data_IF_795752153684
#
_entry.id   IF_795752153684
#
_cell.length_a   1.000
_cell.length_b   1.000
_cell.length_c   1.000
_cell.angle_alpha   90.00
_cell.angle_beta   90.00
_cell.angle_gamma   90.00
#
_symmetry.space_group_name_H-M   'P 1'
#
loop_
_entity.id
_entity.type
_entity.pdbx_description
1 polymer ?
#
# COMPACT_ATOMS: atom_id res chain seq x y z
N UNK A 1 -21.16 -7.53 44.44
CA UNK A 1 -20.69 -7.11 46.03
C UNK A 1 -20.16 -5.66 45.15
N UNK A 2 -20.28 -4.49 46.01
CA UNK A 2 -19.74 -3.55 46.01
C UNK A 2 -18.43 -3.18 46.85
N UNK A 3 -16.99 -2.64 46.26
CA UNK A 3 -16.98 -1.87 47.10
C UNK A 3 -16.15 -0.60 46.57
N UNK A 4 -15.75 0.95 47.35
CA UNK A 4 -15.14 1.91 46.28
C UNK A 4 -13.95 2.31 46.59
N UNK A 5 -14.01 3.30 45.88
CA UNK A 5 -12.55 3.96 45.73
C UNK A 5 -12.35 4.79 47.18
N UNK A 6 -10.80 4.87 47.63
CA UNK A 6 -10.15 5.65 47.96
C UNK A 6 -9.31 6.45 47.28
N UNK A 7 -8.98 8.20 47.52
CA UNK A 7 -7.69 8.80 46.96
C UNK A 7 -7.27 9.25 48.75
N UNK A 8 -6.02 9.17 48.27
CA UNK A 8 -5.42 10.51 49.48
C UNK A 8 -5.26 11.75 48.99
N UNK A 9 -5.92 12.68 50.03
CA UNK A 9 -5.40 13.86 50.03
C UNK A 9 -4.18 13.85 50.95
N UNK A 10 -3.70 15.23 50.38
CA UNK A 10 -2.21 16.12 50.98
C UNK A 10 -2.61 17.32 51.35
N UNK A 11 -2.51 17.60 52.61
CA UNK A 11 -2.65 19.10 53.26
C UNK A 11 -1.62 20.16 53.31
N UNK A 12 -1.67 21.37 52.91
CA UNK A 12 -1.87 22.67 53.55
C UNK A 12 -0.14 23.26 54.06
N UNK A 13 0.23 23.97 53.68
CA UNK A 13 1.16 24.53 54.14
C UNK A 13 1.50 25.93 53.83
N UNK A 14 2.08 27.61 54.35
CA UNK A 14 0.99 28.20 55.09
C UNK A 14 1.51 30.04 54.88
N UNK A 15 0.33 31.14 55.09
CA UNK A 15 0.28 32.05 54.44
C UNK A 15 1.20 33.07 53.51
N UNK A 16 0.97 34.33 53.60
CA UNK A 16 0.73 36.07 53.80
C UNK A 16 -0.46 36.26 53.20
N UNK A 17 -0.67 37.63 53.69
CA UNK A 17 -1.61 38.20 54.32
C UNK A 17 -1.71 39.55 53.85
N UNK A 18 -2.47 40.38 53.36
CA UNK A 18 -2.67 41.79 53.22
C UNK A 18 -2.04 42.86 52.00
N UNK A 19 -3.14 43.23 51.17
CA UNK A 19 -3.14 44.65 50.98
C UNK A 19 -4.64 44.44 50.02
N UNK A 20 -5.85 45.17 49.99
CA UNK A 20 -6.34 45.99 50.44
C UNK A 20 -6.51 47.12 49.31
N UNK A 21 -7.82 46.92 49.08
CA UNK A 21 -8.06 48.32 48.29
C UNK A 21 -9.45 47.39 47.10
N UNK A 22 -10.83 47.61 47.71
CA UNK A 22 -11.87 47.80 46.84
C UNK A 22 -12.18 48.77 46.06
N UNK A 23 -12.96 48.40 44.90
CA UNK A 23 -13.46 49.66 44.09
C UNK A 23 -14.25 48.81 43.21
N UNK A 24 -15.43 49.35 43.69
CA UNK A 24 -16.90 49.28 42.68
C UNK A 24 -16.89 49.25 41.35
N UNK A 25 -17.21 48.38 40.79
CA UNK A 25 -17.96 49.02 39.42
C UNK A 25 -17.55 48.49 37.48
N UNK A 26 -18.37 47.76 36.73
CA UNK A 26 -18.53 48.14 35.48
C UNK A 26 -17.25 47.03 34.79
N UNK A 27 -18.66 45.81 34.49
CA UNK A 27 -18.65 45.74 33.02
C UNK A 27 -18.05 44.49 31.83
N UNK A 28 -18.18 43.63 32.37
CA UNK A 28 -17.78 42.50 31.54
C UNK A 28 -18.15 43.26 29.61
N UNK A 29 -16.23 42.53 28.88
CA UNK A 29 -16.13 42.81 27.67
C UNK A 29 -14.75 42.44 27.61
N UNK A 30 -14.93 40.88 27.07
CA UNK A 30 -14.11 40.51 26.95
C UNK A 30 -13.95 39.11 25.92
N UNK A 31 -15.30 38.98 25.56
CA UNK A 31 -15.35 37.90 24.73
C UNK A 31 -15.40 37.59 23.27
N UNK A 32 -15.96 39.71 22.84
CA UNK A 32 -16.72 39.90 21.57
C UNK A 32 -15.39 39.77 20.15
N UNK A 33 -14.01 39.57 20.36
CA UNK A 33 -12.93 39.65 19.97
C UNK A 33 -12.19 38.34 19.61
N UNK A 34 -12.46 36.97 20.35
CA UNK A 34 -12.00 36.18 19.75
C UNK A 34 -13.33 35.45 18.77
N UNK A 35 -14.75 35.61 19.06
CA UNK A 35 -15.95 35.04 18.44
C UNK A 35 -15.54 35.06 17.25
N UNK A 36 -15.65 36.70 16.75
CA UNK A 36 -15.34 37.14 15.54
C UNK A 36 -14.17 36.34 14.51
N UNK A 37 -13.18 35.95 15.18
CA UNK A 37 -11.95 35.47 14.46
C UNK A 37 -12.11 33.72 14.61
N UNK A 38 -13.44 33.46 15.25
CA UNK A 38 -13.39 31.74 15.11
C UNK A 38 -14.48 31.46 13.96
N UNK A 39 -15.36 32.41 13.80
CA UNK A 39 -16.60 32.42 12.64
C UNK A 39 -15.67 32.54 11.56
N UNK A 40 -14.78 33.45 10.73
CA UNK A 40 -13.88 33.96 10.07
C UNK A 40 -13.36 32.48 9.75
N UNK A 41 -11.97 31.77 11.02
CA UNK A 41 -12.13 30.57 10.77
C UNK A 41 -12.76 29.33 10.51
N UNK A 42 -13.58 29.16 10.97
CA UNK A 42 -14.39 28.20 10.69
C UNK A 42 -15.08 28.21 9.12
N UNK A 43 -15.63 29.30 8.93
CA UNK A 43 -15.72 29.27 7.42
C UNK A 43 -14.61 28.84 6.25
N UNK A 44 -13.61 29.87 6.67
CA UNK A 44 -12.36 29.59 5.39
C UNK A 44 -12.02 27.89 5.90
N UNK A 45 -11.87 27.70 7.08
CA UNK A 45 -11.67 25.65 7.10
C UNK A 45 -12.70 24.91 6.14
N UNK A 46 -14.01 25.45 6.14
CA UNK A 46 -15.24 24.55 5.95
C UNK A 46 -14.90 24.87 3.89
N UNK A 47 -14.67 25.79 3.43
CA UNK A 47 -14.05 26.39 2.38
C UNK A 47 -12.94 25.78 1.83
N UNK A 48 -11.94 26.16 2.34
CA UNK A 48 -10.71 25.01 1.89
C UNK A 48 -11.29 23.07 2.02
N UNK A 49 -12.20 22.78 2.79
CA UNK A 49 -12.35 21.38 2.51
C UNK A 49 -13.35 21.32 1.34
N UNK A 50 -14.10 21.92 1.02
CA UNK A 50 -14.84 21.80 -0.25
C UNK A 50 -14.02 21.92 -1.58
N UNK A 51 -12.84 22.92 -1.58
CA UNK A 51 -11.59 22.99 -2.66
C UNK A 51 -10.91 22.05 -2.27
N UNK A 52 -10.20 21.25 -1.72
CA UNK A 52 -9.97 19.87 -1.38
C UNK A 52 -10.35 18.51 -2.40
N UNK A 53 -11.82 18.72 -1.48
CA UNK A 53 -12.62 17.50 -2.30
C UNK A 53 -12.67 17.92 -3.73
N UNK A 54 -12.69 18.70 -4.30
CA UNK A 54 -13.07 19.51 -5.56
C UNK A 54 -11.69 18.84 -6.40
N UNK A 55 -10.83 18.53 -6.21
CA UNK A 55 -9.64 18.10 -6.53
C UNK A 55 -9.39 16.58 -6.36
N UNK A 56 -10.29 16.43 -5.89
CA UNK A 56 -9.74 14.50 -5.58
C UNK A 56 -10.40 13.63 -7.39
N UNK A 57 -9.65 12.68 -7.52
CA UNK A 57 -9.96 12.00 -9.04
C UNK A 57 -11.19 11.53 -8.98
N UNK A 58 -11.70 11.04 -9.91
CA UNK A 58 -12.99 10.88 -10.28
C UNK A 58 -12.89 9.11 -9.94
N UNK A 59 -13.71 8.84 -9.17
CA UNK A 59 -13.73 7.54 -8.09
C UNK A 59 -14.38 6.72 -9.17
N UNK A 60 -13.78 5.61 -8.90
CA UNK A 60 -13.81 4.25 -9.77
C UNK A 60 -13.93 2.89 -8.74
N UNK A 61 -15.15 2.40 -9.48
CA UNK A 61 -15.16 0.89 -9.10
C UNK A 61 -16.63 0.75 -7.74
N UNK A 62 -16.75 -0.01 -7.16
CA UNK A 62 -18.21 -0.20 -7.19
C UNK A 62 -19.40 0.62 -5.93
N UNK A 63 -17.99 1.60 -5.29
CA UNK A 63 -18.66 3.10 -4.94
C UNK A 63 -18.89 4.31 -5.69
N UNK A 64 -18.54 4.05 -7.05
CA UNK A 64 -18.67 5.41 -8.06
C UNK A 64 -20.05 6.44 -7.91
N UNK A 65 -20.37 5.74 -7.74
CA UNK A 65 -22.09 6.65 -7.85
C UNK A 65 -22.27 7.62 -6.38
N UNK A 66 -22.23 6.64 -5.66
CA UNK A 66 -21.86 7.48 -4.20
C UNK A 66 -21.20 8.38 -3.32
N UNK A 67 -19.83 8.22 -4.18
CA UNK A 67 -18.35 9.16 -4.04
C UNK A 67 -19.08 10.34 -4.81
N UNK A 68 -19.19 10.41 -6.43
CA UNK A 68 -19.54 11.37 -7.28
C UNK A 68 -20.91 12.31 -6.67
N UNK A 69 -21.81 11.25 -6.26
CA UNK A 69 -22.92 12.81 -6.00
C UNK A 69 -22.77 13.22 -4.50
N UNK A 70 -22.12 12.62 -3.25
CA UNK A 70 -21.36 13.39 -2.55
C UNK A 70 -20.54 14.38 -2.57
N UNK A 71 -19.47 14.30 -3.32
CA UNK A 71 -18.55 15.33 -4.31
C UNK A 71 -19.49 16.33 -4.73
N UNK A 72 -20.45 15.69 -5.93
CA UNK A 72 -21.08 16.93 -6.55
C UNK A 72 -21.87 18.06 -5.24
N UNK A 73 -22.61 17.45 -4.81
CA UNK A 73 -23.28 18.26 -3.77
C UNK A 73 -22.59 18.75 -3.06
N UNK A 74 -21.63 18.33 -2.47
CA UNK A 74 -20.47 19.12 -1.45
C UNK A 74 -19.95 20.24 -2.21
N UNK A 75 -19.93 19.86 -3.50
CA UNK A 75 -19.34 21.10 -4.36
C UNK A 75 -20.33 22.48 -4.69
N UNK A 76 -21.58 22.34 -4.49
CA UNK A 76 -22.95 23.37 -4.53
C UNK A 76 -22.35 23.80 -3.68
N UNK A 77 -22.09 23.78 -2.32
CA UNK A 77 -21.95 24.77 -1.15
C UNK A 77 -20.50 25.80 -1.36
N UNK A 78 -20.13 25.44 -2.34
CA UNK A 78 -19.36 26.53 -2.50
C UNK A 78 -19.47 27.79 -2.37
N UNK A 79 -20.72 28.43 -3.50
CA UNK A 79 -21.28 29.73 -3.42
C UNK A 79 -21.50 30.56 -1.80
N UNK A 80 -21.97 29.14 -1.48
CA UNK A 80 -22.40 29.67 0.30
C UNK A 80 -21.14 30.40 1.08
N UNK A 81 -20.20 29.23 0.65
CA UNK A 81 -19.36 29.43 2.06
C UNK A 81 -18.25 30.46 1.38
N UNK A 82 -18.19 31.03 -0.11
CA UNK A 82 -18.03 32.00 -0.21
C UNK A 82 -18.30 33.71 0.10
N UNK A 83 -19.97 33.65 0.25
CA UNK A 83 -20.73 34.64 0.88
C UNK A 83 -20.47 34.93 2.26
N UNK A 84 -20.76 33.82 2.51
CA UNK A 84 -20.54 33.51 4.59
C UNK A 84 -19.05 34.02 4.94
N UNK A 85 -18.30 33.85 3.90
CA UNK A 85 -16.80 34.76 4.06
C UNK A 85 -16.48 36.01 4.10
N UNK A 86 -17.52 36.70 2.54
CA UNK A 86 -17.67 37.71 2.76
C UNK A 86 -18.54 38.53 4.26
N UNK A 87 -19.37 37.85 4.37
CA UNK A 87 -20.49 38.39 5.40
C UNK A 87 -19.38 38.07 6.84
N UNK A 88 -18.57 37.78 7.17
CA UNK A 88 -17.67 37.21 8.31
C UNK A 88 -16.68 38.20 8.35
N UNK A 89 -15.98 39.06 7.37
CA UNK A 89 -15.17 39.67 6.82
C UNK A 89 -15.67 40.89 7.40
N UNK A 90 -17.17 41.39 6.52
CA UNK A 90 -18.05 42.53 6.73
C UNK A 90 -18.46 42.80 7.82
N UNK A 91 -18.52 41.55 9.02
CA UNK A 91 -19.23 41.58 10.37
C UNK A 91 -17.86 41.91 11.78
N UNK A 92 -16.76 42.22 11.18
CA UNK A 92 -15.65 42.74 12.02
C UNK A 92 -16.23 44.31 12.92
N UNK A 93 -17.55 44.61 12.24
CA UNK A 93 -18.36 45.44 12.79
C UNK A 93 -19.52 44.93 13.74
N UNK A 94 -19.81 43.87 13.15
CA UNK A 94 -20.76 43.16 14.57
C UNK A 94 -20.48 41.42 14.35
N UNK A 95 -20.71 41.43 15.99
CA UNK A 95 -20.21 39.62 15.88
C UNK A 95 -21.66 38.99 15.06
N UNK A 96 -21.26 38.24 14.69
CA UNK A 96 -21.90 36.53 14.11
C UNK A 96 -22.37 35.98 15.36
N UNK A 97 -23.56 35.69 15.56
CA UNK A 97 -24.22 35.09 17.06
C UNK A 97 -23.71 33.79 17.09
N UNK A 98 -23.90 33.32 18.81
CA UNK A 98 -22.72 32.00 18.92
C UNK A 98 -23.74 31.02 18.04
N UNK A 99 -24.83 31.26 17.99
CA UNK A 99 -25.70 30.01 17.23
C UNK A 99 -24.99 29.54 15.87
N UNK A 100 -24.44 30.80 15.04
CA UNK A 100 -24.20 30.89 13.76
C UNK A 100 -22.45 30.16 13.75
N UNK A 101 -21.89 30.40 14.80
CA UNK A 101 -20.87 30.23 14.85
C UNK A 101 -20.22 28.57 15.33
N UNK A 102 -21.66 27.92 16.38
CA UNK A 102 -21.68 26.56 16.25
C UNK A 102 -22.35 26.14 15.17
N UNK A 103 -22.35 26.18 14.67
CA UNK A 103 -23.36 25.69 13.16
C UNK A 103 -22.28 25.70 11.62
N UNK A 104 -21.88 26.69 11.75
CA UNK A 104 -20.65 26.93 10.91
C UNK A 104 -19.96 25.66 11.66
N UNK A 105 -19.09 25.44 12.65
CA UNK A 105 -18.60 24.37 13.23
C UNK A 105 -19.10 23.25 12.91
N UNK A 106 -20.46 23.23 13.10
CA UNK A 106 -21.04 22.46 12.77
C UNK A 106 -20.49 21.28 11.60
N UNK A 107 -21.21 22.30 10.61
CA UNK A 107 -20.85 22.24 9.25
C UNK A 107 -19.60 21.76 8.88
N UNK A 108 -18.64 22.50 9.21
CA UNK A 108 -17.10 22.27 9.04
C UNK A 108 -16.82 20.90 9.25
N UNK A 109 -17.50 20.14 10.53
CA UNK A 109 -17.05 18.94 10.64
C UNK A 109 -17.89 18.08 9.90
N UNK A 110 -18.40 18.45 9.46
CA UNK A 110 -19.59 17.32 8.61
C UNK A 110 -18.43 17.09 7.48
N UNK A 111 -18.02 18.24 6.34
CA UNK A 111 -17.55 18.21 5.57
C UNK A 111 -16.20 17.86 5.70
N UNK A 112 -15.13 17.89 6.82
CA UNK A 112 -14.60 17.02 7.06
C UNK A 112 -14.58 15.34 7.42
N UNK A 113 -15.85 15.27 7.76
CA UNK A 113 -16.54 14.11 7.71
C UNK A 113 -16.59 13.47 6.16
N UNK A 114 -17.34 14.15 5.38
CA UNK A 114 -16.89 13.78 3.71
C UNK A 114 -15.87 13.41 3.56
N UNK A 115 -14.91 14.38 3.74
CA UNK A 115 -13.04 14.21 3.17
C UNK A 115 -12.82 13.10 3.53
N UNK A 116 -12.87 13.00 4.58
CA UNK A 116 -11.94 11.05 5.17
C UNK A 116 -12.89 10.50 4.62
N UNK A 117 -13.91 10.44 4.66
CA UNK A 117 -14.98 9.25 4.28
C UNK A 117 -14.47 8.71 2.60
N UNK A 118 -14.19 10.02 1.26
CA UNK A 118 -14.40 9.90 0.21
C UNK A 118 -12.96 9.60 0.16
N UNK A 119 -11.89 10.16 1.32
CA UNK A 119 -10.54 9.79 1.16
C UNK A 119 -10.36 8.34 0.99
N UNK A 120 -10.69 7.78 2.22
CA UNK A 120 -10.65 6.35 2.53
C UNK A 120 -11.45 5.33 1.51
N UNK A 121 -12.31 5.55 0.69
CA UNK A 121 -12.76 4.98 -0.81
C UNK A 121 -11.67 5.22 -1.53
N UNK A 122 -10.95 6.42 -2.26
CA UNK A 122 -10.17 6.32 -3.32
C UNK A 122 -8.77 5.89 -2.83
N UNK A 123 -8.61 5.59 -1.68
CA UNK A 123 -7.18 5.11 -1.36
C UNK A 123 -7.29 3.44 -0.68
N UNK A 124 -8.31 3.29 -0.63
CA UNK A 124 -8.57 1.73 -0.01
C UNK A 124 -9.38 0.87 -1.00
N UNK A 125 -8.67 -0.13 -0.69
CA UNK A 125 -9.25 -1.50 -1.75
C UNK A 125 -10.53 -1.73 -2.26
N UNK A 126 -10.85 -1.96 -3.38
CA UNK A 126 -11.68 -2.05 -4.37
C UNK A 126 -12.87 -3.30 -3.66
N UNK A 127 -11.69 -3.99 -3.75
CA UNK A 127 -12.73 -5.96 -3.12
C UNK A 127 -13.37 -5.55 -1.64
N UNK A 128 -12.30 -4.79 -1.55
CA UNK A 128 -13.20 -4.54 0.36
C UNK A 128 -14.66 -3.35 -0.15
N UNK A 129 -14.36 -2.63 -0.93
CA UNK A 129 -15.91 -1.33 -0.90
C UNK A 129 -16.52 -2.47 -1.49
N UNK A 130 -16.09 -3.82 -2.04
CA UNK A 130 -17.42 -4.46 -3.29
C UNK A 130 -17.68 -5.26 -1.67
N UNK A 131 -17.47 -5.55 -0.83
CA UNK A 131 -17.53 -7.15 0.46
C UNK A 131 -18.18 -5.34 1.04
N UNK A 132 -18.29 -5.04 1.24
CA UNK A 132 -18.47 -4.07 2.60
C UNK A 132 -19.35 -3.00 2.49
N UNK A 133 -19.81 -2.89 1.14
CA UNK A 133 -20.68 -1.89 0.64
C UNK A 133 -22.07 -1.37 1.20
N UNK A 134 -22.48 -2.14 2.16
CA UNK A 134 -23.55 -1.74 3.26
C UNK A 134 -22.68 -1.31 4.06
N UNK A 135 -21.88 -1.32 4.93
CA UNK A 135 -20.76 -0.22 5.93
C UNK A 135 -20.49 1.06 5.48
N UNK A 136 -20.25 0.76 3.91
CA UNK A 136 -19.82 2.11 3.53
C UNK A 136 -21.51 2.78 2.76
N UNK A 137 -22.62 2.41 2.34
CA UNK A 137 -23.57 3.22 2.80
C UNK A 137 -24.09 3.99 3.42
N UNK A 138 -24.14 2.93 5.03
CA UNK A 138 -24.38 3.27 6.11
C UNK A 138 -23.45 4.73 6.12
N UNK A 139 -22.36 4.43 6.06
CA UNK A 139 -21.22 5.76 6.31
C UNK A 139 -21.97 7.55 5.28
N UNK A 140 -22.12 6.72 4.30
CA UNK A 140 -22.11 7.84 3.34
C UNK A 140 -23.66 8.36 3.87
N UNK A 141 -24.37 7.49 4.30
CA UNK A 141 -26.31 8.07 4.73
C UNK A 141 -25.80 9.26 6.05
N UNK A 142 -24.80 8.77 7.16
CA UNK A 142 -24.47 9.16 8.69
C UNK A 142 -23.46 10.68 8.10
N UNK A 143 -22.75 10.99 7.26
CA UNK A 143 -22.61 11.98 6.40
C UNK A 143 -23.52 13.11 5.89
N UNK A 144 -24.53 12.45 5.31
CA UNK A 144 -25.32 13.37 4.64
C UNK A 144 -25.91 14.04 5.69
N UNK A 145 -26.70 13.16 6.54
CA UNK A 145 -27.31 13.54 7.53
C UNK A 145 -26.73 14.46 8.23
N UNK A 146 -25.34 14.68 8.41
CA UNK A 146 -24.05 15.38 9.25
C UNK A 146 -24.57 17.08 8.76
N UNK A 147 -24.44 17.17 7.12
CA UNK A 147 -23.88 17.95 6.75
C UNK A 147 -26.13 18.91 6.44
N UNK A 148 -26.65 17.82 6.22
CA UNK A 148 -28.12 18.46 6.30
C UNK A 148 -28.37 18.99 7.22
N UNK A 149 -28.20 18.66 8.78
CA UNK A 149 -28.78 19.10 10.19
C UNK A 149 -27.50 20.11 9.96
N UNK A 150 -26.75 20.70 10.00
CA UNK A 150 -25.91 21.56 9.72
C UNK A 150 -25.88 22.30 8.98
N UNK A 151 -26.56 22.57 7.96
CA UNK A 151 -27.47 23.70 7.31
C UNK A 151 -28.62 23.60 7.53
N UNK A 152 -29.75 22.71 8.03
CA UNK A 152 -31.07 23.36 9.07
C UNK A 152 -30.64 24.15 9.98
N UNK A 153 -29.64 23.84 11.11
CA UNK A 153 -29.30 24.22 12.17
C UNK A 153 -28.69 26.09 11.85
N UNK A 154 -28.36 26.34 10.24
CA UNK A 154 -27.94 27.99 10.46
C UNK A 154 -28.95 29.04 10.32
N UNK A 155 -29.01 29.69 10.74
CA UNK A 155 -29.75 30.63 10.74
C UNK A 155 -29.51 31.80 9.30
N UNK A 156 -30.54 31.62 8.22
CA UNK A 156 -30.53 32.60 7.03
C UNK A 156 -30.60 34.26 7.72
N UNK A 157 -31.54 33.94 8.37
CA UNK A 157 -32.26 35.88 8.22
C UNK A 157 -31.36 36.92 8.71
N UNK A 158 -29.52 35.77 10.07
CA UNK A 158 -28.87 37.07 9.91
C UNK A 158 -27.97 37.67 9.27
N UNK A 159 -27.95 36.86 8.17
CA UNK A 159 -26.65 36.46 6.84
C UNK A 159 -27.12 37.14 6.33
N UNK A 160 -26.10 38.08 5.75
CA UNK A 160 -26.33 38.97 4.09
C UNK A 160 -25.77 38.41 2.81
N UNK A 161 -26.79 36.84 2.87
CA UNK A 161 -26.70 36.23 1.91
C UNK A 161 -27.86 36.82 1.01
N UNK A 162 -27.32 36.42 -0.28
CA UNK A 162 -27.97 36.78 -1.62
C UNK A 162 -29.38 35.77 -1.97
N UNK A 163 -30.08 36.12 -2.62
CA UNK A 163 -31.47 35.36 -2.98
C UNK A 163 -31.24 34.32 -3.65
N UNK A 164 -30.42 34.80 -4.71
CA UNK A 164 -29.82 33.09 -6.04
C UNK A 164 -29.22 31.86 -4.65
N UNK A 165 -28.48 32.59 -3.86
CA UNK A 165 -27.30 31.54 -3.14
C UNK A 165 -28.38 30.96 -1.91
N UNK A 166 -29.86 31.52 -1.69
CA UNK A 166 -30.21 30.93 -0.81
C UNK A 166 -30.92 30.39 -1.67
N UNK A 167 -31.67 30.33 -2.47
CA UNK A 167 -32.31 29.29 -3.62
C UNK A 167 -31.40 27.94 -3.86
N UNK A 168 -30.33 28.48 -4.06
CA UNK A 168 -29.53 27.22 -4.31
C UNK A 168 -29.02 26.19 -3.03
N UNK A 169 -29.03 27.44 -1.68
CA UNK A 169 -28.77 26.37 -0.76
C UNK A 169 -30.07 25.28 -0.27
N UNK A 170 -31.23 25.74 -0.73
CA UNK A 170 -32.56 25.30 -0.28
C UNK A 170 -32.58 23.57 -1.43
N UNK A 171 -32.28 23.83 -2.26
CA UNK A 171 -31.95 22.73 -3.34
C UNK A 171 -30.44 21.95 -3.36
N UNK A 172 -29.68 22.66 -2.59
CA UNK A 172 -29.02 21.40 -2.06
C UNK A 172 -29.12 20.75 -0.63
N UNK A 173 -29.79 21.40 0.20
CA UNK A 173 -30.92 20.85 1.15
C UNK A 173 -31.56 19.92 0.86
N UNK A 174 -32.40 20.41 -0.04
CA UNK A 174 -33.18 19.15 -0.67
C UNK A 174 -32.83 18.34 -1.48
N UNK A 175 -31.58 18.20 -1.92
CA UNK A 175 -30.85 17.43 -2.35
C UNK A 175 -30.21 16.20 -0.96
N UNK A 176 -29.57 16.46 -0.07
CA UNK A 176 -29.14 16.11 0.86
C UNK A 176 -30.27 15.24 1.46
N UNK A 177 -31.38 15.65 1.64
CA UNK A 177 -32.50 15.10 2.55
C UNK A 177 -32.66 13.33 1.65
N UNK A 178 -32.89 14.20 0.39
CA UNK A 178 -33.39 13.16 -0.65
C UNK A 178 -32.50 11.88 -0.83
N UNK A 179 -31.24 11.98 -0.62
CA UNK A 179 -30.19 11.08 -0.54
C UNK A 179 -30.03 10.02 0.90
N UNK A 180 -31.29 10.70 1.90
CA UNK A 180 -31.16 9.48 2.80
C UNK A 180 -32.16 8.54 2.51
N UNK A 181 -32.92 8.66 1.74
CA UNK A 181 -34.35 7.87 1.16
C UNK A 181 -33.88 7.04 0.02
N UNK A 182 -33.25 7.92 -0.59
CA UNK A 182 -32.67 7.26 -2.21
C UNK A 182 -31.22 6.66 -2.12
N UNK A 183 -30.57 5.62 -1.66
CA UNK A 183 -29.74 4.79 -1.82
C UNK A 183 -29.28 3.95 -2.76
N UNK A 184 -28.99 4.17 -4.10
CA UNK A 184 -28.87 3.05 -4.93
C UNK A 184 -28.84 1.56 -4.60
N UNK A 185 -29.58 0.62 -4.87
CA UNK A 185 -29.20 -0.81 -4.50
C UNK A 185 -28.05 -1.45 -5.25
N UNK A 186 -27.35 -1.96 -4.88
CA UNK A 186 -26.18 -2.66 -5.34
C UNK A 186 -26.34 -3.57 -6.37
N UNK A 187 -25.51 -3.48 -6.77
CA UNK A 187 -25.24 -4.36 -8.57
C UNK A 187 -25.44 -5.72 -8.50
N UNK A 188 -26.95 -6.11 -8.49
CA UNK A 188 -27.24 -7.56 -7.95
C UNK A 188 -26.46 -8.80 -8.80
N UNK A 189 -25.46 -8.47 -9.60
CA UNK A 189 -24.58 -9.16 -10.79
C UNK A 189 -23.28 -9.16 -9.94
N UNK A 190 -22.77 -7.90 -9.68
CA UNK A 190 -21.32 -8.03 -9.08
C UNK A 190 -21.68 -8.95 -7.25
N UNK A 191 -23.01 -8.45 -6.65
CA UNK A 191 -23.09 -9.43 -5.65
C UNK A 191 -23.76 -10.87 -5.17
N UNK A 192 -24.13 -11.13 -6.31
CA UNK A 192 -23.99 -12.63 -7.03
C UNK A 192 -23.03 -13.46 -7.23
N UNK A 193 -21.79 -12.81 -7.96
CA UNK A 193 -20.60 -12.62 -8.44
C UNK A 193 -19.75 -13.26 -7.08
N UNK A 194 -19.61 -11.52 -6.51
CA UNK A 194 -18.80 -12.40 -5.36
C UNK A 194 -18.76 -13.45 -4.16
N UNK A 195 -20.20 -13.36 -4.04
CA UNK A 195 -21.25 -14.30 -3.04
C UNK A 195 -20.64 -16.01 -3.87
N UNK A 196 -20.37 -16.40 -4.69
CA UNK A 196 -20.26 -17.27 -5.33
C UNK A 196 -18.63 -17.79 -5.63
N UNK A 197 -17.61 -16.66 -5.82
CA UNK A 197 -16.58 -16.19 -5.57
C UNK A 197 -15.96 -16.68 -4.10
N UNK A 198 -16.92 -16.88 -3.28
CA UNK A 198 -16.64 -17.09 -1.49
C UNK A 198 -17.14 -18.48 -1.62
N UNK A 199 -18.10 -18.87 -1.92
CA UNK A 199 -18.76 -20.22 -1.43
C UNK A 199 -18.18 -21.64 -2.49
N UNK A 200 -17.73 -21.05 -4.03
CA UNK A 200 -17.08 -22.31 -4.76
C UNK A 200 -15.76 -22.09 -4.45
N UNK A 201 -15.07 -23.26 -4.45
CA UNK A 201 -13.95 -23.55 -4.46
C UNK A 201 -13.32 -25.06 -5.71
N UNK A 202 -12.30 -24.39 -6.93
CA UNK A 202 -12.16 -23.18 -7.67
C UNK A 202 -13.19 -22.27 -8.24
N UNK A 203 -13.52 -21.37 -8.00
CA UNK A 203 -14.39 -20.18 -8.60
C UNK A 203 -14.57 -20.00 -10.57
N UNK A 204 -15.33 -20.51 -11.11
CA UNK A 204 -15.65 -20.13 -12.51
C UNK A 204 -14.48 -19.49 -12.47
N UNK A 205 -13.88 -19.09 -13.93
CA UNK A 205 -12.68 -18.16 -14.60
C UNK A 205 -13.49 -17.02 -14.79
N UNK A 206 -15.30 -17.44 -15.56
CA UNK A 206 -16.12 -16.39 -16.28
C UNK A 206 -16.71 -15.46 -14.96
N UNK A 207 -16.64 -16.19 -13.42
CA UNK A 207 -17.30 -15.42 -12.39
C UNK A 207 -16.09 -14.56 -11.99
N UNK A 208 -14.56 -14.75 -11.61
CA UNK A 208 -13.73 -14.40 -11.96
C UNK A 208 -13.60 -13.24 -12.79
N UNK A 209 -14.15 -13.11 -14.40
CA UNK A 209 -13.37 -12.52 -15.02
C UNK A 209 -14.75 -11.12 -15.02
N UNK A 210 -15.66 -11.51 -14.78
CA UNK A 210 -16.72 -10.56 -14.12
C UNK A 210 -16.75 -9.19 -13.02
N UNK A 211 -15.66 -10.10 -12.26
CA UNK A 211 -15.67 -9.59 -11.22
C UNK A 211 -14.64 -8.08 -11.25
N UNK A 212 -13.47 -8.75 -11.69
CA UNK A 212 -12.09 -8.24 -12.51
C UNK A 212 -12.70 -7.24 -13.17
N UNK A 213 -13.60 -7.14 -14.31
CA UNK A 213 -14.08 -6.03 -15.20
C UNK A 213 -14.76 -5.25 -14.48
N UNK A 214 -15.93 -5.43 -13.43
CA UNK A 214 -16.78 -4.76 -12.90
C UNK A 214 -15.42 -3.67 -11.36
N UNK A 215 -14.80 -4.49 -11.17
CA UNK A 215 -13.97 -3.93 -10.31
C UNK A 215 -12.79 -3.00 -10.76
N UNK A 216 -12.42 -3.30 -12.25
CA UNK A 216 -11.48 -2.45 -13.10
C UNK A 216 -10.25 -3.39 -12.25
N UNK A 217 -10.18 -4.43 -12.31
CA UNK A 217 -9.02 -5.06 -11.60
C UNK A 217 -8.19 -5.85 -13.22
N UNK A 218 -7.70 -5.18 -13.86
CA UNK A 218 -7.72 -6.02 -15.34
C UNK A 218 -6.16 -6.16 -15.25
N UNK A 219 -5.11 -5.26 -14.94
CA UNK A 219 -3.85 -5.46 -15.28
C UNK A 219 -3.55 -5.47 -13.98
N UNK A 220 -2.06 -6.11 -14.19
CA UNK A 220 -0.90 -6.81 -13.21
C UNK A 220 -1.01 -5.46 -12.39
N UNK A 221 -0.72 -4.18 -12.62
CA UNK A 221 -0.67 -2.85 -12.16
C UNK A 221 -1.83 -2.51 -10.89
N UNK A 222 -2.97 -2.98 -11.65
CA UNK A 222 -4.15 -2.85 -10.35
C UNK A 222 -4.17 -3.77 -9.56
N UNK A 223 -3.72 -5.40 -9.37
CA UNK A 223 -3.79 -6.12 -8.57
C UNK A 223 -2.77 -5.57 -8.02
N UNK A 224 -1.43 -5.02 -8.16
CA UNK A 224 -0.40 -4.48 -7.10
C UNK A 224 -0.83 -3.28 -6.26
N UNK A 225 -1.67 -2.54 -6.84
CA UNK A 225 -2.24 -1.43 -6.04
C UNK A 225 -3.17 -1.92 -5.16
N UNK A 226 -4.06 -2.69 -5.78
CA UNK A 226 -4.84 -3.34 -4.55
C UNK A 226 -4.52 -4.26 -3.47
N UNK A 227 -3.54 -5.66 -3.84
CA UNK A 227 -2.54 -5.66 -2.77
C UNK A 227 -1.94 -4.26 -1.71
N UNK A 228 -1.48 -3.62 -2.41
CA UNK A 228 -0.90 -2.41 -1.68
C UNK A 228 -2.35 -1.63 -0.47
N UNK A 229 -3.32 -1.51 -1.32
CA UNK A 229 -4.09 -1.27 -0.06
C UNK A 229 -5.08 -1.79 0.62
N UNK A 230 -5.23 -3.49 0.27
CA UNK A 230 -5.02 -4.19 1.45
C UNK A 230 -4.65 -4.05 2.49
N UNK A 231 -3.30 -4.31 2.22
CA UNK A 231 -1.86 -4.08 3.21
C UNK A 231 -2.28 -3.15 4.22
N UNK A 232 -2.86 -1.70 3.70
CA UNK A 232 -2.60 -0.52 4.35
C UNK A 232 -3.89 -0.62 5.68
N UNK A 233 -4.98 -1.40 5.21
CA UNK A 233 -5.98 -1.88 5.96
C UNK A 233 -5.29 -2.68 6.97
N UNK A 234 -5.09 -3.63 6.68
CA UNK A 234 -4.16 -4.42 7.80
C UNK A 234 -3.30 -3.50 8.72
N UNK A 235 -2.70 -2.40 8.50
CA UNK A 235 -1.96 -1.46 9.00
C UNK A 235 -3.34 -0.85 10.03
N UNK A 236 -4.38 0.19 9.41
CA UNK A 236 -5.01 0.42 10.38
C UNK A 236 -6.09 -0.37 11.08
N UNK A 237 -6.36 -1.55 11.11
CA UNK A 237 -6.82 -2.21 11.80
C UNK A 237 -5.85 -2.92 13.12
N UNK A 238 -4.45 -2.17 13.49
CA UNK A 238 -3.97 -3.23 14.35
C UNK A 238 -3.36 -4.12 13.93
N UNK A 239 -3.02 -5.00 12.65
CA UNK A 239 -2.37 -5.70 12.46
C UNK A 239 -3.42 -7.28 12.53
N UNK A 240 -4.26 -7.57 13.59
CA UNK A 240 -5.27 -8.10 13.58
C UNK A 240 -5.81 -8.73 11.96
N UNK A 241 -5.49 -9.66 11.52
CA UNK A 241 -6.87 -10.04 9.98
C UNK A 241 -7.61 -10.17 10.56
N UNK A 242 -9.01 -9.71 10.37
CA UNK A 242 -10.10 -10.21 10.15
C UNK A 242 -10.75 -11.29 9.59
N UNK A 243 -11.84 -12.17 9.53
CA UNK A 243 -12.06 -13.48 8.43
C UNK A 243 -12.10 -12.13 7.24
N UNK A 244 -12.52 -11.10 7.03
CA UNK A 244 -12.78 -10.48 5.96
C UNK A 244 -11.37 -10.40 4.66
N UNK A 245 -10.03 -10.32 6.14
CA UNK A 245 -8.98 -10.00 5.17
C UNK A 245 -8.44 -11.12 4.56
N UNK A 246 -8.96 -12.26 5.45
CA UNK A 246 -8.48 -13.39 4.51
C UNK A 246 -9.47 -13.81 3.03
N UNK A 247 -10.42 -13.53 3.19
CA UNK A 247 -11.62 -13.84 2.04
C UNK A 247 -10.88 -12.67 0.86
N UNK A 248 -10.51 -10.92 0.97
CA UNK A 248 -10.13 -10.73 0.35
C UNK A 248 -8.87 -10.99 -0.21
N UNK A 249 -8.47 -11.78 0.35
CA UNK A 249 -6.44 -11.43 0.27
C UNK A 249 -6.79 -13.16 -0.80
N UNK A 250 -7.66 -14.51 -0.89
CA UNK A 250 -8.44 -15.02 -1.35
C UNK A 250 -8.72 -14.77 -2.42
N UNK A 251 -9.79 -13.75 -2.69
CA UNK A 251 -10.29 -13.41 -4.22
C UNK A 251 -9.51 -12.47 -4.66
N UNK A 252 -8.05 -11.60 -4.31
CA UNK A 252 -7.27 -11.22 -5.27
C UNK A 252 -6.36 -12.09 -5.72
N UNK A 253 -5.59 -13.15 -5.06
CA UNK A 253 -4.92 -14.43 -5.41
C UNK A 253 -6.21 -15.09 -6.53
N UNK A 254 -7.31 -15.24 -6.60
CA UNK A 254 -7.89 -16.07 -7.54
C UNK A 254 -8.02 -15.17 -8.63
N UNK A 255 -8.49 -13.56 -8.60
CA UNK A 255 -8.41 -13.01 -9.47
C UNK A 255 -7.11 -12.79 -10.29
N UNK A 256 -5.96 -12.81 -9.69
CA UNK A 256 -4.52 -12.73 -10.13
C UNK A 256 -4.18 -13.71 -11.03
N UNK A 257 -4.67 -14.77 -10.62
CA UNK A 257 -4.54 -16.28 -11.14
C UNK A 257 -5.22 -16.17 -12.78
N UNK A 258 -6.75 -15.78 -12.96
CA UNK A 258 -7.79 -15.63 -13.74
C UNK A 258 -6.79 -14.51 -14.83
N UNK A 259 -6.14 -13.12 -14.13
CA UNK A 259 -5.34 -11.94 -15.73
C UNK A 259 -4.61 -13.01 -15.89
N UNK A 260 -3.64 -13.87 -15.16
CA UNK A 260 -2.49 -14.31 -15.54
C UNK A 260 -2.61 -15.67 -16.58
N UNK A 261 -3.73 -16.11 -17.18
CA UNK A 261 -4.14 -17.21 -17.24
C UNK A 261 -4.95 -16.33 -19.09
N UNK A 262 -5.09 -15.03 -19.06
CA UNK A 262 -5.75 -14.54 -20.13
C UNK A 262 -4.84 -13.93 -20.98
N UNK A 263 -3.59 -13.38 -20.45
CA UNK A 263 -2.26 -13.40 -21.48
C UNK A 263 -1.24 -14.19 -21.55
N UNK A 264 -1.91 -14.89 -22.50
CA UNK A 264 -0.49 -15.36 -23.27
C UNK A 264 -0.39 -14.89 -24.67
N UNK A 265 0.48 -13.73 -24.60
CA UNK A 265 1.49 -13.20 -25.85
C UNK A 265 1.65 -11.26 -25.29
N UNK A 266 2.63 -10.76 -25.60
CA UNK A 266 3.67 -11.12 -26.09
C UNK A 266 4.79 -10.20 -25.67
N UNK A 267 6.23 -10.62 -25.03
CA UNK A 267 7.32 -9.95 -25.00
C UNK A 267 8.37 -11.06 -25.72
N UNK A 268 8.01 -11.79 -26.58
CA UNK A 268 9.08 -12.80 -26.62
C UNK A 268 9.36 -12.42 -28.19
N UNK A 269 10.45 -11.64 -28.46
CA UNK A 269 10.78 -11.82 -29.88
C UNK A 269 11.91 -13.01 -30.15
N UNK A 270 11.68 -14.00 -30.73
CA UNK A 270 12.10 -14.48 -31.68
C UNK A 270 13.36 -14.34 -31.12
N UNK A 271 14.47 -15.81 -30.98
CA UNK A 271 15.30 -16.68 -31.65
C UNK A 271 15.01 -18.16 -31.34
N UNK A 272 14.46 -18.36 -32.19
CA UNK A 272 14.29 -19.94 -32.79
C UNK A 272 15.31 -20.23 -33.45
N UNK A 273 16.81 -20.67 -33.13
CA UNK A 273 17.94 -21.73 -34.26
C UNK A 273 18.13 -23.00 -32.28
N UNK A 274 18.07 -24.03 -33.02
CA UNK A 274 18.44 -25.15 -31.76
C UNK A 274 20.21 -24.81 -32.40
N UNK A 275 20.65 -25.96 -31.50
CA UNK A 275 20.73 -26.77 -30.40
C UNK A 275 21.46 -26.54 -28.61
N UNK A 276 20.86 -27.11 -28.38
CA UNK A 276 21.23 -27.25 -26.33
C UNK A 276 22.12 -25.95 -25.99
N UNK A 277 21.07 -25.55 -25.27
CA UNK A 277 21.85 -24.37 -24.23
C UNK A 277 21.34 -24.75 -23.07
N UNK A 278 22.06 -25.19 -21.93
CA UNK A 278 21.18 -25.36 -20.59
C UNK A 278 21.61 -23.86 -19.54
N UNK A 279 20.74 -23.01 -20.14
CA UNK A 279 20.91 -21.38 -19.92
C UNK A 279 19.61 -21.09 -18.66
N UNK A 280 19.68 -22.34 -17.52
CA UNK A 280 18.47 -21.69 -16.56
C UNK A 280 17.87 -20.27 -16.33
N UNK A 281 17.29 -20.03 -16.16
CA UNK A 281 16.80 -18.62 -16.43
C UNK A 281 17.22 -17.39 -15.48
N UNK A 282 17.01 -16.47 -15.56
CA UNK A 282 17.68 -15.34 -14.59
C UNK A 282 16.45 -14.83 -14.02
N UNK A 283 16.03 -15.13 -12.73
CA UNK A 283 15.38 -14.35 -11.88
C UNK A 283 15.33 -13.14 -11.70
N UNK A 284 14.03 -12.43 -12.27
CA UNK A 284 13.95 -10.87 -11.91
C UNK A 284 13.99 -10.64 -10.93
N UNK A 285 14.62 -9.07 -10.53
CA UNK A 285 14.91 -8.24 -9.45
C UNK A 285 13.36 -7.61 -8.75
N UNK A 286 12.38 -7.65 -9.18
CA UNK A 286 11.18 -7.86 -8.58
C UNK A 286 10.84 -9.50 -7.84
N UNK A 287 11.31 -10.80 -8.28
CA UNK A 287 11.09 -11.17 -7.50
C UNK A 287 11.57 -12.08 -6.12
N UNK A 288 12.86 -11.14 -6.08
CA UNK A 288 14.15 -11.30 -5.30
C UNK A 288 13.83 -10.50 -4.11
N UNK A 289 14.35 -11.48 -2.74
CA UNK A 289 14.03 -10.95 -1.60
C UNK A 289 15.19 -9.38 -1.32
N UNK A 290 14.96 -8.31 -1.05
CA UNK A 290 16.08 -7.75 -1.19
C UNK A 290 17.53 -7.94 0.34
N UNK A 291 16.49 -8.54 1.00
CA UNK A 291 17.65 -9.13 2.44
C UNK A 291 18.63 -10.60 1.52
N UNK A 292 17.95 -11.09 1.05
CA UNK A 292 18.70 -12.75 0.60
C UNK A 292 19.43 -12.61 -0.64
N UNK A 293 18.44 -11.78 -1.38
CA UNK A 293 18.83 -11.85 -2.85
C UNK A 293 18.79 -12.99 -3.68
N UNK A 294 17.68 -13.87 -2.90
CA UNK A 294 16.93 -14.88 -3.64
C UNK A 294 15.45 -14.95 -3.65
N UNK A 295 15.14 -15.62 -4.89
CA UNK A 295 13.64 -15.74 -5.32
C UNK A 295 12.85 -15.99 -4.04
N UNK A 296 11.92 -14.75 -3.57
CA UNK A 296 10.81 -15.50 -2.65
C UNK A 296 9.96 -16.23 -2.84
N UNK A 297 9.53 -17.35 -1.72
CA UNK A 297 9.04 -18.34 -1.69
C UNK A 297 7.51 -17.79 -0.87
N UNK A 298 7.84 -16.88 -0.06
CA UNK A 298 6.56 -16.61 1.08
C UNK A 298 7.01 -15.06 0.88
N UNK A 299 6.47 -14.08 -0.18
CA UNK A 299 6.53 -12.59 -0.51
C UNK A 299 5.47 -11.93 0.90
N UNK A 300 5.97 -11.29 1.98
CA UNK A 300 5.38 -10.28 2.45
C UNK A 300 6.10 -9.05 2.86
N UNK A 301 5.11 -8.09 2.96
CA UNK A 301 5.16 -6.96 3.10
C UNK A 301 5.20 -6.23 4.46
N UNK A 302 6.24 -5.05 4.23
CA UNK A 302 5.97 -4.85 5.89
C UNK A 302 5.62 -3.24 5.51
N UNK A 303 5.38 -2.34 6.64
CA UNK A 303 4.68 -1.20 6.86
C UNK A 303 5.38 -0.07 5.67
N UNK A 304 6.40 -0.07 5.37
CA UNK A 304 6.90 1.15 4.18
C UNK A 304 6.76 0.37 3.25
N UNK A 305 5.67 -0.68 2.51
CA UNK A 305 5.24 -1.04 1.23
C UNK A 305 6.34 -1.60 0.41
N UNK A 306 7.20 -2.30 1.22
CA UNK A 306 8.61 -3.41 0.65
C UNK A 306 8.44 -4.17 0.80
N UNK A 307 8.24 -5.37 -0.14
CA UNK A 307 8.26 -6.73 -0.06
C UNK A 307 9.70 -8.12 0.12
N UNK A 308 9.72 -9.00 0.61
CA UNK A 308 10.66 -9.70 1.53
C UNK A 308 9.95 -10.93 1.74
N UNK A 309 11.41 -11.83 1.13
CA UNK A 309 10.77 -13.15 2.06
C UNK A 309 10.38 -13.27 3.84
N UNK A 310 9.42 -13.83 3.91
CA UNK A 310 9.17 -13.92 5.58
C UNK A 310 10.19 -14.52 5.64
N UNK A 311 10.77 -15.29 6.15
CA UNK A 311 11.33 -15.76 6.85
C UNK A 311 12.85 -15.28 6.66
N UNK A 312 13.44 -14.29 5.75
CA UNK A 312 14.24 -13.31 6.01
C UNK A 312 13.61 -12.16 6.75
N UNK A 313 12.78 -10.99 6.79
CA UNK A 313 12.22 -10.47 7.42
C UNK A 313 12.08 -10.57 8.91
N UNK A 314 11.36 -11.76 9.37
CA UNK A 314 10.75 -12.08 10.11
C UNK A 314 12.49 -12.38 11.08
N UNK A 315 13.59 -12.58 10.72
CA UNK A 315 15.24 -12.59 11.60
C UNK A 315 15.20 -11.16 11.78
N UNK A 316 15.59 -10.29 10.76
CA UNK A 316 15.39 -9.10 11.19
C UNK A 316 14.74 -8.57 12.26
N UNK A 317 13.84 -8.65 12.01
CA UNK A 317 12.42 -8.09 13.36
C UNK A 317 13.07 -8.54 14.80
N UNK A 318 13.76 -10.11 14.50
CA UNK A 318 13.38 -11.20 15.85
C UNK A 318 14.84 -10.41 16.24
N UNK A 319 15.93 -10.06 15.84
CA UNK A 319 17.18 -9.14 16.13
C UNK A 319 16.90 -8.36 16.70
N UNK A 320 16.02 -7.20 16.61
CA UNK A 320 15.60 -6.21 16.75
C UNK A 320 15.27 -4.77 16.30
N UNK A 321 16.01 -5.08 14.90
CA UNK A 321 15.77 -4.02 14.34
C UNK A 321 14.34 -3.71 13.92
N UNK A 322 14.16 -2.26 14.09
CA UNK A 322 12.80 -1.49 13.39
C UNK A 322 12.88 -0.89 12.50
N UNK A 323 13.61 -1.03 11.54
CA UNK A 323 14.06 -0.46 10.33
C UNK A 323 13.94 -0.88 8.97
N UNK A 324 13.24 -0.43 7.99
CA UNK A 324 12.93 -1.58 6.59
C UNK A 324 14.36 -1.53 5.98
N UNK A 325 14.73 -2.74 5.88
CA UNK A 325 16.33 -3.08 5.03
C UNK A 325 16.74 -2.55 3.86
N UNK A 326 15.82 -2.40 2.69
CA UNK A 326 16.06 -1.65 1.47
C UNK A 326 15.80 -0.55 1.49
N UNK A 327 14.62 0.11 2.07
CA UNK A 327 14.40 2.03 2.52
C UNK A 327 15.23 2.72 3.78
N UNK A 328 15.49 1.86 4.35
CA UNK A 328 16.09 2.62 5.93
C UNK A 328 15.09 3.42 6.68
N UNK A 329 14.20 3.15 6.54
CA UNK A 329 12.82 4.00 7.12
C UNK A 329 12.66 3.07 8.83
N UNK A 330 11.64 4.00 9.54
CA UNK A 330 11.79 3.44 10.58
C UNK A 330 9.94 2.64 10.36
N UNK A 331 9.73 1.37 10.69
CA UNK A 331 8.89 0.72 10.27
C UNK A 331 7.69 1.05 11.87
N UNK A 332 6.68 1.27 11.30
CA UNK A 332 5.41 2.33 11.59
C UNK A 332 5.55 0.84 12.78
N UNK A 333 5.00 -0.23 12.42
CA UNK A 333 4.81 -1.31 12.74
C UNK A 333 5.70 -2.58 12.06
N UNK A 334 5.40 -3.76 12.96
CA UNK A 334 6.11 -4.92 12.96
C UNK A 334 5.63 -6.25 12.14
N UNK A 335 4.40 -5.70 11.91
CA UNK A 335 3.04 -6.62 11.00
C UNK A 335 3.74 -7.17 9.78
N UNK A 336 3.46 -8.46 8.99
CA UNK A 336 3.63 -9.11 8.03
C UNK A 336 2.91 -9.50 7.41
N UNK A 337 2.18 -8.56 6.42
CA UNK A 337 1.29 -9.07 5.68
C UNK A 337 1.60 -9.83 4.54
N UNK A 338 0.95 -11.03 3.96
CA UNK A 338 1.28 -11.92 2.85
C UNK A 338 0.84 -11.03 1.34
N UNK A 339 1.88 -11.11 0.49
CA UNK A 339 1.63 -10.72 -1.08
C UNK A 339 1.51 -11.60 -1.94
N UNK A 340 0.21 -12.38 -1.79
CA UNK A 340 -0.24 -13.11 -2.64
C UNK A 340 -0.20 -12.71 -3.98
N UNK A 341 -0.40 -11.44 -4.49
CA UNK A 341 -0.18 -11.20 -6.39
C UNK A 341 1.07 -11.62 -6.37
N UNK A 342 2.47 -11.48 -5.55
CA UNK A 342 3.91 -11.55 -5.84
C UNK A 342 4.10 -12.87 -5.65
N UNK A 343 3.38 -13.80 -4.89
CA UNK A 343 3.83 -15.63 -5.05
C UNK A 343 3.05 -15.40 -6.29
N UNK A 344 1.66 -15.43 -6.57
CA UNK A 344 1.82 -16.12 -8.05
C UNK A 344 2.05 -15.48 -8.91
N UNK A 345 2.92 -14.51 -9.02
CA UNK A 345 3.50 -14.14 -10.09
C UNK A 345 5.20 -14.96 -10.11
N UNK A 346 5.62 -15.15 -9.09
CA UNK A 346 6.76 -15.64 -8.84
C UNK A 346 6.47 -17.18 -9.19
N UNK A 347 5.01 -17.95 -9.16
CA UNK A 347 4.93 -19.13 -9.21
C UNK A 347 5.17 -19.50 -11.19
N UNK A 348 4.32 -18.54 -11.35
CA UNK A 348 4.02 -18.39 -13.19
C UNK A 348 5.31 -18.67 -13.54
N UNK A 349 6.21 -17.46 -13.19
CA UNK A 349 7.18 -17.67 -13.81
C UNK A 349 8.11 -18.77 -13.27
N UNK A 350 8.06 -19.06 -12.50
CA UNK A 350 8.52 -20.54 -11.77
C UNK A 350 8.51 -21.83 -12.84
N UNK A 351 6.69 -21.58 -13.63
CA UNK A 351 6.93 -22.17 -14.02
C UNK A 351 7.13 -22.81 -15.40
N UNK A 352 6.96 -21.18 -16.07
CA UNK A 352 7.06 -20.54 -17.51
C UNK A 352 9.03 -21.29 -17.40
N UNK A 353 9.31 -20.77 -16.43
CA UNK A 353 10.61 -21.01 -16.55
C UNK A 353 11.62 -22.41 -16.23
N UNK A 354 10.61 -23.39 -15.96
CA UNK A 354 11.07 -25.10 -15.34
C UNK A 354 11.86 -24.90 -13.99
N UNK A 355 11.53 -23.40 -13.01
CA UNK A 355 12.25 -23.14 -11.81
C UNK A 355 11.59 -23.99 -10.58
N UNK A 356 11.72 -25.19 -9.97
CA UNK A 356 10.62 -25.84 -9.15
C UNK A 356 10.88 -24.88 -7.93
N UNK A 357 9.92 -24.21 -7.08
CA UNK A 357 9.98 -23.82 -5.83
C UNK A 357 9.89 -25.09 -4.72
N UNK A 358 11.05 -25.33 -3.85
CA UNK A 358 10.94 -26.12 -2.99
C UNK A 358 10.01 -26.13 -2.21
N UNK A 359 9.32 -27.10 -2.12
CA UNK A 359 8.32 -27.99 -1.29
C UNK A 359 7.87 -27.54 0.60
N UNK A 360 7.57 -26.99 0.81
CA UNK A 360 6.80 -26.37 2.48
C UNK A 360 6.97 -28.24 2.86
N UNK A 361 7.97 -28.60 3.80
CA UNK A 361 7.84 -29.79 4.78
C UNK A 361 7.10 -29.53 6.06
N UNK A 362 5.75 -29.68 5.56
CA UNK A 362 5.08 -29.95 6.82
C UNK A 362 4.47 -31.15 7.14
N UNK A 363 5.46 -32.42 7.55
CA UNK A 363 4.97 -33.82 8.24
C UNK A 363 6.29 -33.91 8.46
N UNK A 364 6.46 -34.57 10.15
CA UNK A 364 7.33 -35.27 10.39
C UNK A 364 7.44 -36.66 9.79
N UNK A 365 8.75 -37.11 9.17
CA UNK A 365 9.20 -38.41 9.45
C UNK A 365 10.56 -38.32 9.23
N UNK A 366 11.50 -38.78 9.97
CA UNK A 366 12.93 -38.78 10.14
C UNK A 366 12.91 -39.99 8.88
N UNK A 367 13.64 -39.64 7.75
CA UNK A 367 14.77 -40.21 7.40
C UNK A 367 15.83 -39.24 6.78
N UNK A 368 16.99 -39.78 7.23
CA UNK A 368 18.13 -39.47 6.28
C UNK A 368 18.54 -39.90 5.19
N UNK A 369 18.24 -38.81 4.27
CA UNK A 369 18.51 -38.38 2.77
C UNK A 369 18.93 -37.24 2.33
N UNK A 370 20.20 -36.79 2.87
CA UNK A 370 20.89 -35.83 1.55
C UNK A 370 20.69 -35.75 0.52
N UNK A 371 19.43 -35.12 -0.07
CA UNK A 371 19.05 -34.82 -1.57
C UNK A 371 20.44 -34.19 -2.08
N UNK A 372 21.14 -35.37 -3.02
CA UNK A 372 21.81 -34.47 -3.95
C UNK A 372 20.90 -33.54 -4.93
N UNK A 373 21.45 -32.01 -5.36
CA UNK A 373 21.62 -31.56 -5.98
C UNK A 373 21.65 -32.29 -7.18
N UNK A 374 21.11 -31.94 -8.50
CA UNK A 374 21.30 -32.78 -9.99
C UNK A 374 22.58 -32.85 -10.07
N UNK A 375 22.86 -34.17 -10.49
CA UNK A 375 24.42 -34.17 -11.18
C UNK A 375 25.08 -33.62 -12.00
N UNK A 376 24.12 -32.87 -12.79
CA UNK A 376 24.51 -32.30 -13.99
C UNK A 376 24.90 -30.64 -13.71
N UNK A 377 25.17 -29.97 -13.10
CA UNK A 377 25.75 -28.78 -12.67
C UNK A 377 27.20 -28.69 -12.01
N UNK A 378 27.36 -29.87 -11.53
CA UNK A 378 28.63 -30.31 -11.20
C UNK A 378 29.83 -31.15 -12.02
N UNK A 379 29.08 -32.05 -13.09
CA UNK A 379 29.90 -32.30 -14.27
C UNK A 379 30.03 -31.12 -15.27
N UNK A 380 29.04 -29.99 -15.26
CA UNK A 380 29.31 -29.16 -16.02
C UNK A 380 30.79 -28.00 -15.77
N UNK A 381 30.03 -28.00 -14.14
CA UNK A 381 31.70 -27.25 -13.05
C UNK A 381 32.77 -28.13 -13.69
N UNK A 382 33.07 -28.97 -13.59
CA UNK A 382 34.04 -30.28 -13.85
C UNK A 382 34.66 -29.81 -15.29
N UNK A 383 33.96 -29.43 -16.11
CA UNK A 383 34.44 -30.09 -17.26
C UNK A 383 34.63 -27.91 -17.36
N UNK A 384 34.48 -27.00 -17.09
CA UNK A 384 34.56 -26.06 -17.33
C UNK A 384 35.78 -26.04 -16.37
N UNK A 385 36.06 -26.31 -15.65
CA UNK A 385 37.29 -26.51 -14.35
C UNK A 385 38.43 -27.23 -15.59
N UNK A 386 38.43 -28.26 -16.26
CA UNK A 386 39.23 -28.73 -16.91
C UNK A 386 39.77 -28.03 -18.33
N UNK A 387 38.71 -27.29 -18.64
CA UNK A 387 38.63 -26.04 -20.56
C UNK A 387 39.90 -24.99 -19.49
N UNK A 388 39.53 -24.62 -18.19
CA UNK A 388 40.14 -23.67 -17.74
C UNK A 388 41.89 -24.28 -17.20
N UNK A 389 42.14 -25.09 -17.10
CA UNK A 389 43.47 -26.36 -16.92
C UNK A 389 44.03 -26.11 -18.24
N UNK A 390 43.48 -26.71 -19.04
CA UNK A 390 44.09 -27.36 -20.64
C UNK A 390 43.45 -26.63 -21.42
N UNK A 391 43.01 -25.39 -21.45
CA UNK A 391 42.29 -25.21 -22.77
C UNK A 391 43.25 -23.96 -23.42
N UNK A 392 43.38 -23.69 -24.49
CA UNK A 392 43.96 -22.41 -24.89
C UNK A 392 43.08 -20.99 -24.25
N UNK A 393 43.89 -19.70 -24.46
CA UNK A 393 43.38 -18.44 -24.03
C UNK A 393 42.33 -18.32 -24.13
N UNK A 394 41.77 -17.90 -25.09
CA UNK A 394 40.04 -18.19 -25.65
C UNK A 394 39.40 -19.06 -24.74
N UNK A 395 39.96 -20.33 -24.77
CA UNK A 395 38.48 -21.01 -24.22
C UNK A 395 38.42 -21.32 -22.26
N UNK A 396 39.76 -20.42 -21.99
CA UNK A 396 40.31 -20.32 -20.73
C UNK A 396 39.02 -19.20 -20.04
N UNK A 397 39.18 -18.50 -21.24
CA UNK A 397 38.31 -17.00 -21.03
C UNK A 397 37.19 -17.01 -20.89
N UNK A 398 36.60 -18.17 -21.76
CA UNK A 398 34.95 -18.57 -22.33
C UNK A 398 34.52 -19.37 -20.81
N UNK A 399 35.31 -20.06 -20.70
CA UNK A 399 34.80 -21.01 -19.45
C UNK A 399 35.17 -20.34 -17.96
N UNK A 400 35.79 -19.25 -17.93
CA UNK A 400 35.98 -18.49 -17.05
C UNK A 400 34.51 -17.44 -16.55
N UNK A 401 34.21 -16.90 -17.85
CA UNK A 401 32.92 -16.09 -18.25
C UNK A 401 31.90 -17.53 -17.94
N UNK A 402 31.49 -18.38 -18.09
CA UNK A 402 30.50 -19.08 -17.69
C UNK A 402 30.41 -19.50 -16.35
N UNK A 403 31.65 -19.57 -15.67
CA UNK A 403 31.51 -20.11 -13.86
C UNK A 403 30.92 -18.86 -13.58
N UNK A 404 31.72 -17.25 -14.03
CA UNK A 404 30.90 -16.54 -13.55
C UNK A 404 29.32 -16.32 -13.30
N UNK A 405 28.68 -16.87 -15.01
CA UNK A 405 27.36 -16.70 -14.93
C UNK A 405 26.38 -17.76 -14.02
N UNK A 406 27.29 -18.94 -14.06
CA UNK A 406 26.88 -20.06 -12.65
C UNK A 406 27.19 -19.62 -11.38
N UNK A 407 27.86 -18.72 -11.19
CA UNK A 407 27.70 -18.35 -9.44
C UNK A 407 26.95 -17.11 -9.15
N UNK A 408 26.25 -16.43 -10.41
CA UNK A 408 25.50 -15.52 -10.03
C UNK A 408 24.40 -15.76 -9.71
N UNK A 409 23.86 -17.28 -10.35
CA UNK A 409 22.45 -17.72 -10.30
C UNK A 409 22.15 -17.86 -8.94
N UNK A 410 23.13 -18.57 -8.00
CA UNK A 410 22.40 -19.12 -6.98
C UNK A 410 23.52 -19.33 -5.77
N UNK A 411 23.36 -19.62 -4.89
CA UNK A 411 24.34 -19.48 -3.59
C UNK A 411 25.05 -21.16 -3.73
N UNK A 412 24.19 -21.56 -4.06
CA UNK A 412 24.41 -23.50 -4.15
C UNK A 412 25.79 -23.24 -5.33
N UNK A 413 25.52 -23.14 -6.58
CA UNK A 413 26.87 -22.96 -7.37
C UNK A 413 27.71 -22.27 -7.08
N UNK A 414 27.77 -21.11 -5.78
CA UNK A 414 29.02 -20.89 -5.18
C UNK A 414 29.76 -21.80 -4.60
N UNK A 415 28.66 -22.35 -3.74
CA UNK A 415 29.34 -23.45 -2.91
C UNK A 415 30.22 -24.71 -3.76
N UNK A 416 29.53 -24.93 -4.87
CA UNK A 416 30.03 -25.86 -5.68
C UNK A 416 31.23 -25.65 -6.45
N UNK A 417 31.51 -24.53 -7.04
CA UNK A 417 32.55 -23.78 -7.63
C UNK A 417 33.31 -23.98 -6.91
N UNK A 418 33.55 -23.52 -5.25
CA UNK A 418 34.74 -23.50 -4.42
C UNK A 418 34.78 -24.76 -3.71
N UNK A 419 33.99 -25.42 -4.49
CA UNK A 419 34.20 -27.18 -3.65
C UNK A 419 34.82 -27.82 -4.51
N UNK A 420 34.52 -27.78 -5.58
CA UNK A 420 35.41 -27.84 -6.92
C UNK A 420 36.86 -27.31 -7.24
N UNK A 421 37.60 -26.67 -5.82
CA UNK A 421 38.94 -25.92 -6.59
C UNK A 421 38.97 -25.46 -7.44
N UNK A 422 37.75 -24.51 -7.54
CA UNK A 422 37.80 -23.39 -9.20
C UNK A 422 39.05 -22.00 -8.93
N UNK A 423 38.82 -22.29 -7.14
CA UNK A 423 39.34 -20.11 -6.99
C UNK A 423 41.07 -20.19 -7.18
N UNK A 424 41.95 -21.21 -7.23
CA UNK A 424 43.34 -20.84 -7.05
C UNK A 424 43.38 -20.97 -8.85
N UNK A 425 42.66 -21.71 -9.28
CA UNK A 425 42.74 -21.64 -11.16
C UNK A 425 42.20 -19.95 -11.97
N UNK A 426 41.13 -19.79 -10.89
CA UNK A 426 40.72 -18.11 -11.49
C UNK A 426 42.31 -17.20 -11.19
N UNK A 427 42.70 -17.80 -10.25
CA UNK A 427 43.94 -16.64 -10.06
C UNK A 427 44.84 -16.53 -10.33
N UNK A 428 45.26 -17.73 -10.98
CA UNK A 428 46.29 -18.04 -11.78
C UNK A 428 46.03 -17.15 -13.07
N UNK A 429 44.83 -17.62 -13.67
CA UNK A 429 44.15 -17.11 -14.92
C UNK A 429 44.19 -14.97 -14.94
N UNK A 430 44.51 -14.70 -13.73
CA UNK A 430 44.61 -13.16 -13.42
C UNK A 430 46.19 -12.83 -13.39
N UNK A 431 47.16 -13.77 -12.68
CA UNK A 431 48.45 -13.39 -13.40
C UNK A 431 49.09 -13.51 -14.20
N UNK A 432 48.94 -14.54 -15.55
CA UNK A 432 49.28 -14.56 -16.39
C UNK A 432 49.36 -13.31 -17.25
N UNK A 433 50.60 -12.94 -18.03
CA UNK A 433 51.41 -12.05 -18.72
C UNK A 433 50.28 -11.28 -19.87
N UNK A 434 49.28 -11.94 -20.78
CA UNK A 434 48.78 -11.84 -21.23
C UNK A 434 48.24 -10.10 -21.17
N UNK A 435 48.84 -9.02 -22.16
CA UNK A 435 47.68 -7.97 -22.11
C UNK A 435 46.43 -8.10 -22.43
N UNK A 436 45.43 -8.35 -22.96
CA UNK A 436 44.20 -9.25 -23.42
C UNK A 436 43.58 -10.36 -22.17
N UNK A 437 44.44 -10.75 -21.04
CA UNK A 437 43.47 -10.60 -19.84
C UNK A 437 43.54 -9.96 -18.94
N UNK A 438 44.42 -8.59 -18.97
CA UNK A 438 44.28 -7.64 -18.29
C UNK A 438 43.80 -6.58 -18.68
N UNK A 439 43.52 -5.84 -20.27
CA UNK A 439 43.00 -5.13 -20.89
C UNK A 439 41.59 -5.84 -21.79
N UNK A 440 40.25 -5.75 -21.04
CA UNK A 440 38.73 -5.55 -21.70
C UNK A 440 38.69 -4.24 -22.08
N UNK A 441 38.21 -4.29 -23.47
CA UNK A 441 37.94 -2.80 -24.27
C UNK A 441 37.27 -2.13 -23.56
N UNK A 442 37.72 -1.41 -22.57
CA UNK A 442 37.36 0.00 -22.07
C UNK A 442 35.83 0.55 -22.93
N UNK A 443 34.72 0.93 -21.85
CA UNK A 443 34.46 2.07 -21.32
C UNK A 443 33.73 1.72 -19.72
N UNK A 444 33.65 2.84 -19.02
CA UNK A 444 34.48 2.70 -18.02
C UNK A 444 34.19 2.91 -16.55
N UNK A 445 35.15 2.81 -15.52
CA UNK A 445 35.32 2.76 -14.39
C UNK A 445 34.73 1.28 -13.36
N UNK A 446 35.73 0.20 -13.80
CA UNK A 446 35.54 -0.71 -13.29
C UNK A 446 37.20 -1.34 -12.81
N UNK A 447 38.20 -0.03 -11.94
CA UNK A 447 38.88 -0.82 -11.27
C UNK A 447 38.87 -1.30 -9.90
N UNK A 448 37.56 -2.10 -10.15
CA UNK A 448 36.81 -2.93 -8.85
C UNK A 448 36.53 -4.38 -9.03
N UNK A 449 36.67 -4.76 -10.35
CA UNK A 449 35.74 -5.70 -10.83
C UNK A 449 36.47 -7.32 -11.09
N UNK A 450 38.04 -7.11 -10.84
CA UNK A 450 38.44 -8.52 -10.95
C UNK A 450 38.40 -8.94 -9.11
N UNK A 451 38.80 -8.04 -8.48
CA UNK A 451 38.69 -7.83 -6.61
C UNK A 451 36.92 -9.07 -6.58
N UNK A 452 35.95 -8.77 -7.47
CA UNK A 452 34.77 -8.84 -7.23
C UNK A 452 34.34 -10.61 -7.52
N UNK A 453 35.47 -11.36 -7.94
CA UNK A 453 35.25 -12.59 -8.44
C UNK A 453 35.54 -13.21 -7.33
N UNK A 454 36.42 -13.04 -6.91
CA UNK A 454 37.19 -13.81 -5.41
C UNK A 454 36.28 -13.33 -4.70
N UNK A 455 35.95 -12.08 -4.30
CA UNK A 455 34.23 -11.73 -3.22
C UNK A 455 33.07 -11.80 -3.91
N UNK A 456 32.91 -13.00 -4.80
CA UNK A 456 31.41 -13.66 -5.12
C UNK A 456 31.92 -14.97 -4.86
N UNK A 457 33.46 -15.41 -4.52
CA UNK A 457 33.04 -17.21 -4.39
C UNK A 457 34.04 -17.35 -2.97
N UNK A 458 34.43 -16.13 -1.88
CA UNK A 458 34.95 -15.97 -1.31
C UNK A 458 33.49 -14.87 -0.29
#
# INVERSE_FOLDING_TARGET
MNFPLTIPSQSNGPYDRRRGGGISGVGGGGGVRGESSAAEAAVEAAARVVGELSGLPESRGPLRRLCGDLARRVKLLAPLLDELRDCAAAAAAGSLGEREVRSLAALRGALVSAKDLLRSVYDGSKIYQALQRENFASKFLEVNEKIEKALDDLSYGNLHISEEVLEQVELVHAQFRRAKVTMDSPDPQLVGDLFCAKVEKPCDNLILKRISENLQLRTMNDMKKESVALHEMVISSDGVPDECLEEMSSLLKNLTDCVLDENPTSDTVQSKTSPIKNTSPVIPDEFRCPISLELMRDPVIVSTGQTYERSCIQKWLDSGHKTCPKTQQHLSHTVLTPNFVLKSLIAQWCEVNGVELPKNNKSGHRDKKQGKAPDCDRAAIRLLMQKIANGNSDEQRAAAGELRLLAKRNANNRVCIAEAGAIPLLVELLSSPDPRTKNMPSRPSLTSQSMRITRVVL
#
